data_IF_491470026090
#
_entry.id   IF_491470026090
#
_cell.length_a   1.000
_cell.length_b   1.000
_cell.length_c   1.000
_cell.angle_alpha   90.00
_cell.angle_beta   90.00
_cell.angle_gamma   90.00
#
_symmetry.space_group_name_H-M   'P 1'
#
loop_
_entity.id
_entity.type
_entity.pdbx_description
1 polymer ?
#
# COMPACT_ATOMS: atom_id res chain seq x y z
N UNK A 1 40.28 -52.90 15.00
CA UNK A 1 39.37 -53.76 14.57
C UNK A 1 37.87 -53.15 13.69
N UNK A 2 38.29 -53.22 12.77
CA UNK A 2 37.20 -54.21 11.38
C UNK A 2 35.69 -54.27 11.64
N UNK A 3 34.92 -54.19 10.49
CA UNK A 3 35.26 -54.20 9.14
C UNK A 3 33.74 -54.06 8.77
N UNK A 4 33.75 -53.12 7.47
CA UNK A 4 33.08 -53.24 6.13
C UNK A 4 31.70 -53.26 6.01
N UNK A 5 30.79 -52.51 4.95
CA UNK A 5 30.92 -52.02 4.09
C UNK A 5 30.15 -52.86 2.95
N UNK A 6 29.25 -52.52 2.15
CA UNK A 6 28.95 -53.44 1.01
C UNK A 6 27.76 -52.24 0.25
N UNK A 7 27.81 -50.69 -0.46
CA UNK A 7 27.65 -50.56 -1.61
C UNK A 7 27.06 -51.27 -2.96
N UNK A 8 26.62 -50.03 -3.41
CA UNK A 8 25.58 -50.08 -5.23
C UNK A 8 25.69 -50.50 -5.83
N UNK A 9 25.29 -50.71 -6.95
CA UNK A 9 25.32 -50.07 -8.02
C UNK A 9 23.94 -49.87 -8.91
N UNK A 10 23.01 -49.64 -9.64
CA UNK A 10 23.37 -48.61 -10.90
C UNK A 10 22.13 -48.07 -11.51
N UNK A 11 22.84 -47.54 -12.43
CA UNK A 11 21.88 -46.10 -13.41
C UNK A 11 20.47 -47.13 -13.75
N UNK A 12 19.63 -46.02 -14.06
CA UNK A 12 18.61 -45.59 -15.66
C UNK A 12 17.99 -44.61 -15.93
N UNK A 13 18.43 -43.78 -16.62
CA UNK A 13 18.30 -42.52 -17.39
C UNK A 13 16.81 -42.82 -17.61
N UNK A 14 16.54 -41.62 -17.72
CA UNK A 14 14.77 -40.93 -17.77
C UNK A 14 14.68 -39.15 -18.16
N UNK A 15 15.43 -38.73 -18.91
CA UNK A 15 15.20 -37.95 -19.21
C UNK A 15 13.50 -37.18 -19.66
N UNK A 16 12.69 -36.56 -18.98
CA UNK A 16 11.72 -35.88 -19.50
C UNK A 16 11.00 -34.24 -18.72
N UNK A 17 11.22 -33.71 -19.09
CA UNK A 17 10.53 -32.64 -19.15
C UNK A 17 10.52 -31.67 -17.50
N UNK A 18 11.37 -30.88 -17.72
CA UNK A 18 11.49 -29.70 -17.02
C UNK A 18 10.40 -28.56 -17.63
N UNK A 19 8.77 -28.96 -16.61
CA UNK A 19 7.79 -28.24 -16.39
C UNK A 19 8.57 -26.69 -16.46
N UNK A 20 8.84 -26.05 -17.44
CA UNK A 20 9.04 -24.43 -17.63
C UNK A 20 7.72 -23.94 -17.40
N UNK A 21 7.00 -23.25 -16.01
CA UNK A 21 5.79 -23.20 -15.83
C UNK A 21 6.25 -21.66 -16.26
N UNK A 22 5.63 -21.13 -17.27
CA UNK A 22 5.67 -19.65 -17.71
C UNK A 22 4.63 -18.86 -16.70
N UNK A 23 5.86 -18.16 -16.98
CA UNK A 23 5.14 -16.52 -15.77
C UNK A 23 4.70 -15.36 -16.50
N UNK A 24 2.78 -16.11 -16.53
CA UNK A 24 1.85 -15.21 -16.99
C UNK A 24 1.29 -14.86 -15.71
N UNK A 25 1.45 -13.68 -15.22
CA UNK A 25 1.72 -12.65 -13.92
C UNK A 25 -0.24 -12.07 -14.17
N UNK A 26 -0.77 -12.88 -13.96
CA UNK A 26 -2.16 -12.55 -13.46
C UNK A 26 -2.78 -12.60 -12.16
N UNK A 27 -1.81 -11.65 -11.67
CA UNK A 27 -2.42 -10.98 -9.99
C UNK A 27 -3.03 -9.60 -10.19
N UNK A 28 -4.57 -9.79 -10.00
CA UNK A 28 -5.39 -8.53 -10.30
C UNK A 28 -5.42 -8.09 -9.15
N UNK A 29 -4.74 -6.65 -9.16
CA UNK A 29 -4.66 -6.29 -7.53
C UNK A 29 -6.15 -5.25 -7.72
N UNK A 30 -7.32 -5.42 -7.95
CA UNK A 30 -8.27 -4.54 -8.05
C UNK A 30 -8.88 -4.74 -6.41
N UNK A 31 -9.28 -2.88 -6.57
CA UNK A 31 -9.85 -2.48 -5.09
C UNK A 31 -11.29 -3.10 -4.96
N UNK A 32 -11.63 -3.28 -4.05
CA UNK A 32 -13.14 -3.57 -3.82
C UNK A 32 -13.54 -1.92 -4.04
N UNK A 33 -15.12 -2.38 -4.57
CA UNK A 33 -15.77 -1.26 -4.71
C UNK A 33 -16.87 -1.35 -2.78
N UNK A 34 -16.74 -0.47 -2.19
CA UNK A 34 -17.79 -0.59 -1.04
C UNK A 34 -19.24 -1.77 -1.05
N UNK A 35 -20.29 -2.79 -0.32
CA UNK A 35 -20.90 -3.52 -0.55
C UNK A 35 -22.35 -2.18 -0.26
N UNK A 36 -23.41 -3.04 -0.50
CA UNK A 36 -24.58 -2.11 -0.73
C UNK A 36 -25.29 -1.44 0.28
N UNK A 37 -25.18 0.38 0.66
CA UNK A 37 -26.20 0.98 0.74
C UNK A 37 -26.39 2.11 0.15
N UNK A 38 -27.37 2.41 -0.52
CA UNK A 38 -27.22 2.90 -1.58
C UNK A 38 -25.76 4.08 -1.87
N UNK A 39 -25.17 3.04 -3.12
CA UNK A 39 -24.39 3.73 -3.44
C UNK A 39 -23.99 4.82 -4.64
N UNK A 40 -23.87 6.02 -4.63
CA UNK A 40 -23.24 7.31 -5.59
C UNK A 40 -22.37 5.84 -5.68
N UNK A 41 -22.24 5.69 -6.94
CA UNK A 41 -21.38 5.14 -7.76
C UNK A 41 -19.93 6.26 -7.72
N UNK A 42 -18.59 5.90 -7.50
CA UNK A 42 -17.66 7.22 -7.67
C UNK A 42 -17.44 6.94 -9.30
N UNK A 43 -18.03 8.69 -10.21
CA UNK A 43 -17.82 8.88 -10.88
C UNK A 43 -16.30 9.61 -10.79
N UNK A 44 -15.21 8.58 -11.33
CA UNK A 44 -14.35 9.73 -11.38
C UNK A 44 -14.45 10.24 -12.62
N UNK A 45 -14.30 12.19 -13.04
CA UNK A 45 -14.64 12.82 -13.28
C UNK A 45 -13.58 13.12 -15.02
N UNK A 46 -14.47 12.49 -16.01
CA UNK A 46 -14.29 12.65 -17.35
C UNK A 46 -14.71 13.20 -18.39
N UNK A 47 -13.52 13.87 -18.70
CA UNK A 47 -13.74 14.74 -20.44
C UNK A 47 -13.73 14.55 -21.14
N UNK A 48 -14.68 14.03 -22.12
CA UNK A 48 -14.10 13.01 -23.62
C UNK A 48 -13.55 11.99 -22.84
N UNK A 49 -12.63 11.27 -23.55
CA UNK A 49 -11.69 10.11 -23.18
C UNK A 49 -11.05 10.13 -22.49
N UNK A 50 -10.64 11.22 -21.70
CA UNK A 50 -9.55 11.21 -20.74
C UNK A 50 -10.21 11.92 -19.54
N UNK A 51 -9.74 10.73 -18.41
CA UNK A 51 -10.02 11.27 -16.42
C UNK A 51 -9.44 12.35 -16.32
N UNK A 52 -9.31 13.64 -15.34
CA UNK A 52 -8.92 14.03 -14.63
C UNK A 52 -8.57 13.67 -13.22
N UNK A 53 -7.08 13.59 -13.02
CA UNK A 53 -6.82 13.04 -11.87
C UNK A 53 -6.01 14.15 -10.60
N UNK A 54 -6.54 14.59 -9.53
CA UNK A 54 -5.59 15.37 -8.94
C UNK A 54 -4.47 15.05 -8.54
N UNK A 55 -3.32 15.91 -8.64
CA UNK A 55 -1.82 15.03 -8.52
C UNK A 55 -1.42 16.03 -6.97
N UNK A 56 -0.91 15.49 -6.01
CA UNK A 56 0.29 16.09 -5.45
C UNK A 56 1.29 16.02 -4.59
N UNK A 57 2.12 16.25 -5.73
CA UNK A 57 3.21 15.64 -5.88
C UNK A 57 4.15 15.07 -4.27
N UNK A 58 3.81 16.81 -3.30
CA UNK A 58 4.58 16.68 -2.04
C UNK A 58 6.22 17.37 -1.57
N UNK A 59 6.48 16.98 -0.66
CA UNK A 59 7.59 17.11 0.06
C UNK A 59 8.92 16.04 -0.80
N UNK A 60 10.22 16.57 -0.42
CA UNK A 60 10.94 15.50 -0.94
C UNK A 60 11.28 15.24 -1.81
N UNK A 61 11.17 13.51 -1.78
CA UNK A 61 11.66 13.09 -3.38
C UNK A 61 9.80 12.83 -4.33
N UNK A 62 8.55 13.37 -3.43
CA UNK A 62 7.89 13.52 -4.46
C UNK A 62 7.77 14.08 -5.59
N UNK A 63 8.12 15.06 -6.00
CA UNK A 63 8.72 15.81 -7.29
C UNK A 63 9.03 14.82 -7.90
N UNK A 64 10.48 14.45 -7.95
CA UNK A 64 10.51 13.38 -8.69
C UNK A 64 9.87 12.38 -9.33
N UNK A 65 9.47 11.92 -8.02
CA UNK A 65 8.37 10.52 -8.18
C UNK A 65 7.31 10.79 -9.59
N UNK A 66 6.62 11.73 -8.81
CA UNK A 66 5.70 12.46 -9.63
C UNK A 66 6.46 12.81 -11.21
N UNK A 67 7.09 13.30 -11.14
CA UNK A 67 7.91 13.53 -13.17
C UNK A 67 7.98 12.02 -13.56
N UNK A 68 8.47 11.01 -12.64
CA UNK A 68 8.10 9.50 -13.58
C UNK A 68 7.28 8.73 -13.95
N UNK A 69 6.28 9.21 -12.93
CA UNK A 69 4.94 9.19 -13.26
C UNK A 69 3.86 9.26 -14.49
N UNK A 70 4.20 10.98 -14.70
CA UNK A 70 4.00 11.55 -15.65
C UNK A 70 5.10 11.23 -17.12
N UNK A 71 5.99 11.44 -16.94
CA UNK A 71 7.00 10.91 -18.17
C UNK A 71 6.30 9.02 -18.81
N UNK A 72 6.17 7.98 -17.59
CA UNK A 72 5.70 7.24 -18.05
C UNK A 72 4.44 6.37 -18.69
N UNK A 73 3.16 7.54 -18.18
CA UNK A 73 1.91 7.74 -18.57
C UNK A 73 2.17 8.53 -20.05
N UNK A 74 2.63 9.60 -19.80
CA UNK A 74 2.79 9.98 -21.30
C UNK A 74 3.49 9.48 -22.43
N UNK A 75 4.29 8.24 -22.63
CA UNK A 75 4.68 7.43 -23.14
C UNK A 75 3.96 6.37 -23.43
N UNK A 76 2.99 5.99 -22.36
CA UNK A 76 1.79 5.20 -22.74
C UNK A 76 0.66 5.06 -23.23
N UNK A 77 0.63 6.59 -23.58
CA UNK A 77 -0.93 7.43 -23.97
C UNK A 77 -1.58 7.03 -23.50
N UNK A 78 -1.60 7.11 -21.61
CA UNK A 78 -2.41 6.82 -20.96
C UNK A 78 -3.37 7.89 -20.64
N UNK A 79 -5.20 7.39 -20.56
CA UNK A 79 -6.09 8.92 -21.34
C UNK A 79 -5.70 9.08 -19.69
N UNK A 80 -5.37 10.02 -19.32
CA UNK A 80 -5.37 10.75 -17.69
C UNK A 80 -4.74 11.93 -17.98
N UNK A 81 -5.26 12.84 -17.64
CA UNK A 81 -4.75 14.00 -17.60
C UNK A 81 -4.57 14.57 -15.51
N UNK A 82 -3.33 15.17 -15.42
CA UNK A 82 -3.29 15.50 -13.80
C UNK A 82 -3.16 16.68 -13.69
N UNK A 83 -4.00 17.15 -13.05
CA UNK A 83 -4.23 18.44 -12.18
C UNK A 83 -3.58 18.55 -11.01
N UNK A 84 -2.49 19.27 -11.26
CA UNK A 84 -1.39 19.35 -10.27
C UNK A 84 -1.55 20.72 -9.12
N UNK A 85 -1.61 20.26 -7.78
CA UNK A 85 -0.75 21.44 -6.98
C UNK A 85 0.08 21.02 -6.26
N UNK A 86 1.02 21.49 -6.38
CA UNK A 86 2.57 21.44 -5.35
C UNK A 86 2.15 21.76 -4.14
N UNK A 87 1.70 21.55 -3.32
CA UNK A 87 1.29 21.08 -1.30
C UNK A 87 2.57 21.24 -0.95
N UNK A 88 3.13 21.49 -0.23
CA UNK A 88 4.30 21.23 1.32
C UNK A 88 3.97 21.23 2.46
N UNK A 89 4.36 20.43 3.08
CA UNK A 89 3.45 20.29 4.49
C UNK A 89 4.60 20.53 5.50
N UNK A 90 6.31 21.22 4.81
CA UNK A 90 7.00 21.69 5.57
C UNK A 90 6.61 23.35 6.06
N UNK A 91 5.98 23.67 5.07
CA UNK A 91 5.63 25.74 5.84
C UNK A 91 3.99 25.57 5.99
N UNK A 92 3.42 26.34 6.69
CA UNK A 92 1.85 26.19 6.87
C UNK A 92 1.55 27.72 5.47
N UNK A 93 2.38 28.24 4.90
CA UNK A 93 2.08 29.24 3.68
C UNK A 93 1.13 28.33 2.67
N UNK A 94 1.15 27.40 2.22
CA UNK A 94 0.50 26.19 1.66
C UNK A 94 -1.23 26.30 2.00
N UNK A 95 -1.60 26.43 3.22
CA UNK A 95 -2.88 25.59 3.30
C UNK A 95 -4.08 26.49 2.64
N UNK A 96 -3.99 27.10 1.96
CA UNK A 96 -4.98 27.79 0.54
C UNK A 96 -4.47 26.71 0.03
N UNK A 97 -3.51 26.91 -0.33
CA UNK A 97 -3.41 25.46 -1.90
C UNK A 97 -3.84 24.25 -1.37
N UNK A 98 -3.17 23.75 -0.37
CA UNK A 98 -3.51 22.58 0.34
C UNK A 98 -5.41 22.40 0.53
N UNK A 99 -6.44 23.49 0.26
CA UNK A 99 -7.74 23.14 0.45
C UNK A 99 -8.12 23.26 -0.97
N UNK A 100 -7.77 24.21 -2.09
CA UNK A 100 -7.47 23.62 -3.10
C UNK A 100 -7.42 22.59 -4.48
N UNK A 101 -6.52 21.77 -3.48
CA UNK A 101 -6.21 20.35 -3.63
C UNK A 101 -7.21 19.36 -2.99
N UNK A 102 -7.83 20.00 -2.13
CA UNK A 102 -8.65 19.07 -1.73
C UNK A 102 -9.86 19.17 -2.40
N UNK A 103 -10.36 20.16 -3.01
CA UNK A 103 -11.80 20.33 -3.69
C UNK A 103 -11.20 20.06 -5.12
N UNK A 104 -10.30 20.56 -5.53
CA UNK A 104 -9.91 19.32 -7.00
C UNK A 104 -10.40 17.54 -6.94
N UNK A 105 -9.93 17.53 -5.43
CA UNK A 105 -9.84 15.42 -5.43
C UNK A 105 -11.07 15.64 -5.41
N UNK A 106 -12.00 16.63 -4.32
CA UNK A 106 -13.77 16.46 -4.24
C UNK A 106 -14.00 16.60 -5.86
N UNK A 107 -13.58 17.48 -7.00
CA UNK A 107 -14.30 17.46 -8.24
C UNK A 107 -13.92 15.82 -8.48
N UNK A 108 -12.67 15.49 -8.84
CA UNK A 108 -12.22 14.38 -9.45
C UNK A 108 -12.37 12.88 -8.82
N UNK A 109 -12.50 13.19 -7.67
CA UNK A 109 -12.89 11.77 -7.21
C UNK A 109 -11.51 11.11 -6.85
N UNK A 110 -10.47 10.84 -7.53
CA UNK A 110 -9.57 10.09 -7.66
C UNK A 110 -8.12 11.14 -8.03
N UNK A 111 -7.14 10.74 -6.82
CA UNK A 111 -6.06 12.07 -6.84
C UNK A 111 -4.98 10.66 -6.65
N UNK A 112 -3.80 11.03 -6.84
CA UNK A 112 -2.51 10.27 -6.10
C UNK A 112 -1.53 11.61 -6.17
N UNK A 113 -0.55 10.93 -4.67
CA UNK A 113 0.43 11.76 -3.83
C UNK A 113 1.57 11.45 -3.80
N UNK A 114 2.35 12.07 -3.26
CA UNK A 114 3.38 11.59 -2.79
C UNK A 114 3.27 11.82 -1.32
N UNK A 115 4.43 12.10 -0.28
CA UNK A 115 4.53 11.99 1.03
C UNK A 115 4.10 13.74 1.55
N UNK A 116 3.38 13.86 2.10
CA UNK A 116 3.20 15.49 2.81
C UNK A 116 4.23 15.29 4.28
N UNK A 117 5.30 16.03 4.68
CA UNK A 117 5.98 16.00 5.68
C UNK A 117 5.19 16.65 6.90
N UNK A 118 5.52 16.16 7.69
CA UNK A 118 4.82 16.67 9.24
C UNK A 118 5.66 16.90 10.85
N UNK A 119 6.03 18.34 10.47
CA UNK A 119 6.65 18.48 11.80
C UNK A 119 6.18 18.12 13.26
N UNK A 120 7.38 17.62 13.96
CA UNK A 120 7.04 17.35 14.93
C UNK A 120 7.58 18.10 16.46
N UNK A 121 7.97 19.11 15.53
CA UNK A 121 8.28 20.16 17.01
C UNK A 121 7.17 21.65 17.42
N UNK A 122 6.08 21.05 16.50
CA UNK A 122 5.23 22.08 16.36
C UNK A 122 3.76 21.23 17.26
N UNK A 123 3.64 22.01 18.55
CA UNK A 123 2.25 21.27 19.52
C UNK A 123 0.98 21.60 18.32
N UNK A 124 0.44 21.14 18.17
CA UNK A 124 -0.94 21.00 17.83
C UNK A 124 -1.20 21.94 16.45
N UNK A 125 -0.13 21.26 15.58
CA UNK A 125 -0.05 21.53 14.19
C UNK A 125 -1.03 20.29 13.77
N UNK A 126 -2.21 20.31 12.88
CA UNK A 126 -2.77 19.49 12.39
C UNK A 126 -2.09 18.40 10.74
N UNK A 127 -2.01 17.58 10.99
CA UNK A 127 -1.08 17.27 9.87
C UNK A 127 -1.97 17.05 8.70
N UNK A 128 -1.35 17.54 7.50
CA UNK A 128 -2.13 17.29 6.43
C UNK A 128 -2.89 15.93 5.68
N UNK A 129 -1.66 15.01 5.87
CA UNK A 129 -2.13 13.43 5.38
C UNK A 129 -3.31 13.02 6.25
N UNK A 130 -3.39 13.80 7.89
CA UNK A 130 -4.55 13.24 8.88
C UNK A 130 -5.65 14.37 7.97
N UNK A 131 -5.69 15.68 7.95
CA UNK A 131 -7.06 16.38 7.62
C UNK A 131 -7.22 15.85 6.44
N UNK A 132 -6.75 15.73 5.51
CA UNK A 132 -6.97 14.88 4.06
C UNK A 132 -8.00 13.42 4.37
N UNK A 133 -7.33 12.64 4.76
CA UNK A 133 -7.85 11.38 5.56
C UNK A 133 -9.47 11.56 6.30
N UNK A 134 -9.23 12.54 7.35
CA UNK A 134 -10.66 12.96 8.23
C UNK A 134 -11.83 13.23 7.10
N UNK A 135 -11.17 15.00 6.52
CA UNK A 135 -12.19 15.38 5.27
C UNK A 135 -12.36 14.63 4.88
N UNK A 136 -12.17 13.47 4.16
CA UNK A 136 -12.58 12.69 2.60
C UNK A 136 -12.88 11.47 3.12
N UNK A 137 -12.83 11.24 4.86
CA UNK A 137 -13.64 9.84 5.12
C UNK A 137 -12.58 8.68 4.44
N UNK A 138 -11.19 8.78 3.99
CA UNK A 138 -10.59 7.95 3.71
C UNK A 138 -10.28 6.68 4.39
N UNK A 139 -11.02 5.87 4.43
CA UNK A 139 -10.99 4.91 6.04
C UNK A 139 -10.07 3.47 5.87
N UNK A 140 -9.94 3.13 4.87
CA UNK A 140 -9.16 1.98 4.15
C UNK A 140 -8.03 2.42 3.94
N UNK A 141 -6.62 2.32 4.65
CA UNK A 141 -5.14 2.48 4.10
C UNK A 141 -5.12 0.71 3.62
N UNK A 142 -4.45 0.78 1.88
CA UNK A 142 -4.13 -0.67 1.91
C UNK A 142 -2.60 -0.38 1.53
N UNK A 143 -1.78 -1.29 1.82
CA UNK A 143 -0.54 -1.17 1.32
C UNK A 143 0.09 -2.54 1.05
N UNK A 144 0.61 -3.04 -0.41
CA UNK A 144 0.48 -4.48 -0.90
C UNK A 144 2.50 -4.51 -0.77
N UNK A 145 2.65 -5.89 0.15
CA UNK A 145 4.04 -6.03 0.40
C UNK A 145 4.43 -7.37 -0.19
N UNK A 146 4.86 -7.48 -1.23
CA UNK A 146 5.10 -8.41 -1.91
C UNK A 146 7.07 -8.18 -3.07
N UNK A 147 7.38 -9.82 -2.49
CA UNK A 147 8.94 -9.76 -3.03
C UNK A 147 8.74 -9.31 -4.27
N UNK A 148 9.73 -8.32 -5.16
CA UNK A 148 9.61 -8.25 -6.24
C UNK A 148 10.71 -9.01 -7.47
N UNK A 149 10.51 -9.79 -8.50
CA UNK A 149 11.49 -10.54 -8.66
C UNK A 149 12.93 -9.99 -9.23
N UNK A 150 13.57 -10.40 -9.27
CA UNK A 150 15.58 -9.46 -8.98
C UNK A 150 15.73 -8.55 -8.21
N UNK A 151 14.93 -8.10 -6.65
CA UNK A 151 15.28 -7.99 -5.81
C UNK A 151 15.51 -8.57 -5.04
N UNK A 152 16.81 -8.81 -4.23
CA UNK A 152 17.62 -9.30 -3.55
C UNK A 152 16.93 -9.25 -1.90
N UNK A 153 16.58 -9.71 -1.21
CA UNK A 153 15.73 -9.40 -0.04
C UNK A 153 15.67 -11.13 1.13
N UNK A 154 15.84 -10.73 2.37
CA UNK A 154 16.17 -11.77 3.56
C UNK A 154 15.38 -12.91 3.27
N UNK A 155 14.00 -12.34 2.88
CA UNK A 155 13.11 -13.84 3.14
C UNK A 155 12.33 -13.46 1.26
N UNK A 156 11.70 -14.99 0.71
CA UNK A 156 11.38 -14.99 -0.58
C UNK A 156 9.87 -15.40 -0.27
N UNK A 157 9.16 -14.99 -1.43
CA UNK A 157 7.71 -15.42 -1.64
C UNK A 157 6.87 -15.10 -0.37
N UNK A 158 7.06 -13.65 -0.11
CA UNK A 158 6.00 -12.63 0.60
C UNK A 158 5.08 -11.91 -0.33
N UNK A 159 3.84 -12.52 0.19
CA UNK A 159 2.81 -11.73 -0.56
C UNK A 159 1.65 -11.12 -0.30
N UNK A 160 1.65 -10.58 0.87
CA UNK A 160 0.80 -9.89 1.88
C UNK A 160 0.01 -8.15 1.63
N UNK A 161 -1.29 -8.53 2.10
CA UNK A 161 -1.73 -7.66 1.55
C UNK A 161 -2.17 -6.68 2.88
N UNK A 162 -2.04 -5.49 3.39
CA UNK A 162 -1.90 -5.14 4.89
C UNK A 162 -2.91 -3.69 4.71
N UNK A 163 -4.12 -4.17 5.51
CA UNK A 163 -5.16 -3.23 5.18
C UNK A 163 -5.34 -2.49 6.83
N UNK A 164 -5.32 -1.83 6.91
CA UNK A 164 -5.19 -0.44 8.38
C UNK A 164 -6.71 0.48 8.09
N UNK A 165 -7.14 0.50 9.43
CA UNK A 165 -8.60 1.37 9.78
C UNK A 165 -7.41 2.59 9.81
N UNK A 166 -7.97 3.97 9.28
CA UNK A 166 -7.72 5.12 8.47
C UNK A 166 -7.74 6.43 9.33
N UNK A 167 -8.97 5.67 10.27
CA UNK A 167 -9.60 7.39 10.49
C UNK A 167 -10.32 7.56 12.11
N UNK A 168 -9.74 6.09 13.03
CA UNK A 168 -10.04 6.43 14.58
C UNK A 168 -8.83 5.56 14.96
N UNK A 169 -9.00 5.32 16.25
CA UNK A 169 -7.82 4.63 17.03
C UNK A 169 -7.13 5.45 17.89
N UNK A 170 -5.64 5.79 17.67
CA UNK A 170 -4.74 6.47 18.28
C UNK A 170 -4.15 7.61 17.68
N UNK A 171 -4.71 7.29 16.68
CA UNK A 171 -4.46 8.79 15.48
C UNK A 171 -5.94 9.36 15.60
N UNK A 172 -7.32 9.43 16.93
CA UNK A 172 -8.06 10.20 16.85
C UNK A 172 -6.99 11.73 16.96
N UNK A 173 -6.01 11.85 17.76
CA UNK A 173 -5.59 12.48 18.36
C UNK A 173 -6.18 13.63 19.42
N UNK A 174 -6.39 13.06 20.47
CA UNK A 174 -7.23 13.74 21.33
C UNK A 174 -6.53 13.09 22.59
N UNK A 175 -5.72 14.04 23.14
CA UNK A 175 -4.63 14.06 23.99
C UNK A 175 -4.61 15.43 24.78
N UNK A 176 -4.53 15.03 26.55
CA UNK A 176 -4.11 16.01 27.29
C UNK A 176 -3.97 16.06 28.26
N UNK A 177 -3.28 16.64 29.21
CA UNK A 177 -2.56 16.93 30.40
C UNK A 177 -3.35 16.87 31.53
N UNK A 178 -3.81 16.29 32.28
CA UNK A 178 -5.03 16.45 33.54
C UNK A 178 -4.06 16.75 34.71
N UNK A 179 -2.69 16.93 34.63
CA UNK A 179 -2.00 17.78 35.78
C UNK A 179 -0.37 17.78 34.97
N UNK A 180 0.70 18.72 35.47
CA UNK A 180 1.63 18.64 34.96
C UNK A 180 2.29 17.26 34.93
N UNK A 181 2.89 16.66 34.23
CA UNK A 181 3.98 15.71 34.48
C UNK A 181 2.43 14.35 33.83
N UNK A 182 1.38 14.27 33.85
CA UNK A 182 0.74 13.05 33.75
C UNK A 182 -0.46 13.62 31.99
N UNK A 183 -0.17 12.81 30.91
CA UNK A 183 -0.75 12.49 30.02
C UNK A 183 -1.40 11.54 29.76
N UNK A 184 -3.39 12.14 29.06
CA UNK A 184 -3.76 11.38 28.86
C UNK A 184 -4.08 10.72 27.21
N UNK A 185 -4.16 10.03 26.36
CA UNK A 185 -4.04 9.73 25.32
C UNK A 185 -5.64 8.92 24.86
N UNK A 186 -6.55 9.41 24.33
CA UNK A 186 -7.77 8.71 23.82
C UNK A 186 -7.84 7.98 22.53
N UNK A 187 -7.71 6.53 23.26
CA UNK A 187 -7.87 6.06 22.04
C UNK A 187 -9.32 5.29 21.98
N UNK A 188 -10.02 5.57 20.65
CA UNK A 188 -11.49 5.55 20.61
C UNK A 188 -11.68 4.55 19.12
N UNK A 189 -12.40 3.50 19.08
CA UNK A 189 -12.86 2.61 18.38
C UNK A 189 -14.11 2.63 18.48
N UNK A 190 -15.07 2.26 17.18
CA UNK A 190 -16.09 2.30 17.50
C UNK A 190 -16.66 1.11 16.48
N UNK A 191 -18.04 0.70 16.64
CA UNK A 191 -18.55 -0.91 15.74
C UNK A 191 -18.55 -0.42 14.08
N UNK A 192 -19.37 0.91 13.97
CA UNK A 192 -19.21 0.83 12.57
C UNK A 192 -18.01 1.02 11.69
N UNK A 193 -17.12 2.25 12.39
CA UNK A 193 -15.52 1.86 11.62
C UNK A 193 -14.97 0.74 11.56
N UNK A 194 -15.34 -0.10 12.34
CA UNK A 194 -14.80 -1.48 12.22
C UNK A 194 -15.32 -1.87 11.60
N UNK A 195 -16.80 -1.96 11.20
CA UNK A 195 -17.46 -2.90 10.29
C UNK A 195 -17.18 -2.92 8.82
N UNK A 196 -17.18 -1.22 8.44
CA UNK A 196 -16.59 -0.87 7.17
C UNK A 196 -15.12 -1.57 6.81
N UNK A 197 -13.82 -1.34 7.71
CA UNK A 197 -13.17 -1.67 7.32
C UNK A 197 -12.56 -3.54 7.38
N UNK A 198 -13.40 -4.24 8.02
CA UNK A 198 -13.84 -5.76 7.94
C UNK A 198 -14.22 -6.04 6.72
N UNK A 199 -15.14 -5.13 6.32
CA UNK A 199 -15.60 -5.66 5.14
C UNK A 199 -14.94 -5.29 3.94
N UNK A 200 -14.20 -4.23 4.20
CA UNK A 200 -13.52 -3.40 2.58
C UNK A 200 -11.79 -4.86 2.76
N UNK A 201 -11.74 -5.58 3.98
CA UNK A 201 -10.63 -6.29 4.22
C UNK A 201 -11.38 -8.06 3.51
N UNK A 202 -12.65 -8.02 3.85
CA UNK A 202 -13.21 -9.17 3.27
C UNK A 202 -13.38 -9.37 1.19
N UNK A 203 -13.70 -8.03 0.87
CA UNK A 203 -14.52 -7.68 -0.16
C UNK A 203 -13.05 -7.69 -0.95
N UNK A 204 -11.80 -7.46 -0.66
CA UNK A 204 -10.29 -7.65 -0.99
C UNK A 204 -10.37 -8.79 -1.56
N UNK A 205 -9.93 -9.47 -0.20
CA UNK A 205 -10.08 -11.10 -0.24
C UNK A 205 -10.68 -11.91 -1.56
N UNK A 206 -11.87 -11.73 -1.51
CA UNK A 206 -12.44 -12.43 -2.54
C UNK A 206 -12.37 -11.86 -3.42
N UNK A 207 -12.49 -10.30 -4.03
CA UNK A 207 -11.56 -9.76 -5.19
C UNK A 207 -10.79 -10.13 -5.78
N UNK A 208 -9.40 -10.20 -4.67
CA UNK A 208 -8.41 -10.63 -5.41
C UNK A 208 -7.91 -11.98 -5.16
N UNK A 209 -8.57 -12.92 -4.74
CA UNK A 209 -8.89 -14.15 -4.94
C UNK A 209 -8.07 -14.91 -3.76
N UNK A 210 -8.18 -14.32 -2.62
CA UNK A 210 -6.90 -14.44 -1.46
C UNK A 210 -7.85 -15.26 -0.39
N UNK A 211 -7.02 -16.08 -0.02
CA UNK A 211 -8.02 -17.31 0.94
C UNK A 211 -7.63 -16.94 2.64
N UNK A 212 -6.88 -16.04 2.95
CA UNK A 212 -6.52 -16.27 4.08
C UNK A 212 -6.67 -14.21 4.61
N UNK A 213 -7.76 -13.92 5.87
CA UNK A 213 -7.87 -12.99 5.89
C UNK A 213 -7.60 -13.35 7.80
N UNK A 214 -6.56 -12.51 8.17
CA UNK A 214 -6.26 -12.25 9.51
C UNK A 214 -6.40 -11.28 10.39
N UNK A 215 -7.28 -11.16 11.62
CA UNK A 215 -7.38 -10.20 12.23
C UNK A 215 -6.27 -9.70 13.44
N UNK A 216 -5.34 -8.94 13.18
CA UNK A 216 -4.40 -7.90 14.34
C UNK A 216 -4.90 -7.73 15.12
N UNK A 217 -4.64 -7.96 16.70
CA UNK A 217 -5.08 -6.85 17.80
C UNK A 217 -4.30 -6.91 18.71
N UNK A 218 -4.59 -6.35 20.04
CA UNK A 218 -4.18 -6.49 21.53
C UNK A 218 -5.23 -6.78 22.28
N UNK A 219 -6.02 -7.52 21.68
CA UNK A 219 -7.54 -7.70 22.75
C UNK A 219 -6.81 -8.79 23.81
N UNK A 220 -6.05 -9.21 24.21
CA UNK A 220 -5.72 -9.57 25.20
C UNK A 220 -5.16 -8.85 26.65
N UNK A 221 -4.82 -7.76 26.35
CA UNK A 221 -4.65 -6.00 27.01
C UNK A 221 -5.61 -5.59 26.97
N UNK A 222 -6.05 -4.89 25.87
CA UNK A 222 -7.46 -3.46 25.76
C UNK A 222 -8.18 -4.42 25.42
N UNK A 223 -9.07 -5.40 26.16
CA UNK A 223 -10.34 -5.82 26.40
C UNK A 223 -11.55 -5.25 25.29
N UNK A 224 -11.65 -4.07 25.94
CA UNK A 224 -12.81 -3.05 25.32
C UNK A 224 -12.35 -2.62 23.81
N UNK A 225 -11.61 -1.97 23.75
CA UNK A 225 -11.05 -1.36 22.67
C UNK A 225 -11.11 -2.09 21.39
N UNK A 226 -9.87 -3.05 21.26
CA UNK A 226 -9.31 -3.92 20.58
C UNK A 226 -10.59 -5.67 20.44
N UNK A 227 -10.84 -5.42 21.71
CA UNK A 227 -11.97 -6.97 21.94
C UNK A 227 -13.42 -6.24 21.02
N UNK A 228 -13.98 -4.94 20.93
CA UNK A 228 -14.83 -4.49 20.18
C UNK A 228 -14.63 -5.09 18.52
N UNK A 229 -13.04 -4.15 17.85
CA UNK A 229 -12.34 -4.82 16.89
C UNK A 229 -12.67 -5.68 16.60
N UNK A 230 -12.39 -6.61 17.07
CA UNK A 230 -11.84 -7.92 16.83
C UNK A 230 -13.32 -9.11 17.02
N UNK A 231 -14.28 -8.49 17.79
CA UNK A 231 -15.55 -9.35 17.69
C UNK A 231 -16.11 -9.23 16.75
N UNK A 232 -16.15 -7.38 16.25
CA UNK A 232 -17.03 -6.76 14.96
C UNK A 232 -16.59 -7.63 13.83
N UNK A 233 -15.05 -7.97 13.55
CA UNK A 233 -14.68 -8.07 12.62
C UNK A 233 -14.80 -10.12 12.30
N UNK A 234 -15.48 -10.58 13.38
CA UNK A 234 -15.75 -11.82 13.31
C UNK A 234 -17.15 -11.93 12.96
N UNK A 235 -17.68 -10.65 13.61
CA UNK A 235 -19.45 -10.74 13.03
C UNK A 235 -19.45 -10.59 11.67
N UNK A 236 -18.85 -9.97 11.17
CA UNK A 236 -18.62 -9.30 9.61
C UNK A 236 -17.81 -10.69 8.93
N UNK A 237 -16.86 -11.40 9.54
CA UNK A 237 -16.91 -12.61 8.30
C UNK A 237 -17.46 -14.16 8.38
N UNK A 238 -18.30 -13.83 9.59
CA UNK A 238 -19.87 -14.54 8.96
C UNK A 238 -20.29 -14.64 7.61
N UNK A 239 -20.69 -13.50 7.17
CA UNK A 239 -21.44 -13.24 6.55
C UNK A 239 -21.04 -13.19 5.23
N UNK A 240 -19.07 -13.79 5.15
CA UNK A 240 -18.12 -14.02 4.22
C UNK A 240 -17.78 -15.70 4.16
N UNK A 241 -18.89 -16.35 5.01
CA UNK A 241 -18.73 -18.05 5.26
C UNK A 241 -18.38 -18.85 3.72
N UNK A 242 -19.77 -18.25 3.10
CA UNK A 242 -19.79 -19.07 1.55
C UNK A 242 -18.55 -18.36 0.51
N UNK A 243 -17.52 -17.83 0.48
CA UNK A 243 -16.38 -17.57 -0.02
C UNK A 243 -15.14 -18.09 0.02
N UNK A 244 -15.15 -19.26 1.00
CA UNK A 244 -14.30 -20.25 1.44
C UNK A 244 -12.72 -19.19 1.83
N UNK A 245 -12.82 -18.48 2.31
CA UNK A 245 -11.80 -17.53 3.08
C UNK A 245 -11.60 -18.30 4.34
N UNK A 246 -10.33 -18.29 4.65
CA UNK A 246 -10.21 -18.86 5.91
C UNK A 246 -9.80 -17.70 7.15
N UNK A 247 -10.26 -17.27 7.90
CA UNK A 247 -10.39 -16.66 9.04
C UNK A 247 -9.82 -16.60 9.98
N UNK A 248 -8.42 -16.12 11.02
CA UNK A 248 -7.85 -16.16 11.78
C UNK A 248 -8.14 -14.67 12.69
N UNK A 249 -7.51 -15.10 13.91
CA UNK A 249 -6.56 -13.78 14.67
C UNK A 249 -5.33 -13.91 15.01
N UNK A 250 -4.75 -12.92 15.41
CA UNK A 250 -3.38 -12.69 16.34
C UNK A 250 -3.17 -11.62 16.96
N UNK A 251 -2.36 -11.67 17.89
CA UNK A 251 -2.08 -10.38 18.66
C UNK A 251 -1.03 -9.77 18.11
N UNK A 252 -1.04 -8.32 17.87
CA UNK A 252 0.31 -7.80 17.32
C UNK A 252 1.54 -7.89 17.65
N UNK A 253 1.83 -8.04 18.80
CA UNK A 253 3.62 -8.94 18.99
C UNK A 253 3.71 -9.93 18.61
N UNK A 254 3.01 -10.66 18.57
CA UNK A 254 2.93 -12.59 18.11
C UNK A 254 3.47 -11.89 16.28
N UNK A 255 2.12 -11.09 15.76
CA UNK A 255 2.54 -10.81 14.73
C UNK A 255 3.53 -10.19 13.91
N UNK A 256 3.83 -9.37 15.07
CA UNK A 256 5.95 -8.84 14.43
C UNK A 256 6.52 -9.92 14.80
N UNK A 257 6.73 -10.90 15.60
CA UNK A 257 7.59 -12.02 15.48
C UNK A 257 7.36 -12.87 14.35
N UNK A 258 6.14 -13.19 13.96
CA UNK A 258 5.44 -14.07 12.79
C UNK A 258 6.29 -13.48 11.60
N UNK A 259 6.16 -12.24 11.50
CA UNK A 259 6.44 -11.32 10.36
C UNK A 259 7.76 -11.83 9.87
N UNK A 260 8.52 -11.68 10.95
CA UNK A 260 10.20 -11.36 10.59
C UNK A 260 10.66 -12.94 10.68
N UNK A 261 9.69 -13.76 10.62
CA UNK A 261 10.48 -15.13 10.97
C UNK A 261 9.45 -16.38 9.80
N UNK A 262 8.21 -16.07 9.62
CA UNK A 262 7.72 -16.86 8.49
C UNK A 262 6.80 -15.96 7.80
N UNK A 263 6.37 -14.75 7.00
CA UNK A 263 5.97 -13.75 7.00
C UNK A 263 4.90 -14.73 5.52
N UNK A 264 5.37 -15.64 4.99
CA UNK A 264 4.73 -16.39 4.02
C UNK A 264 3.11 -17.14 4.70
N UNK A 265 3.08 -17.08 6.03
CA UNK A 265 1.57 -17.67 6.58
C UNK A 265 0.72 -16.57 6.78
N UNK A 266 0.49 -15.48 6.23
CA UNK A 266 -0.03 -14.45 6.07
C UNK A 266 -0.33 -14.16 4.71
N UNK A 267 -1.75 -13.59 4.57
CA UNK A 267 -2.37 -13.16 3.21
C UNK A 267 -3.22 -12.09 3.20
N UNK A 268 -4.29 -12.22 3.83
CA UNK A 268 -4.79 -10.45 3.56
C UNK A 268 -4.72 -10.30 5.20
N UNK A 269 -4.45 -8.93 6.07
CA UNK A 269 -3.94 -8.66 7.29
C UNK A 269 -5.51 -7.51 7.55
N UNK A 270 -6.33 -7.53 8.15
CA UNK A 270 -6.87 -6.38 9.22
C UNK A 270 -6.36 -5.69 10.13
N UNK A 271 -6.63 -4.19 10.44
CA UNK A 271 -5.88 -4.23 11.50
C UNK A 271 -6.15 -2.52 12.19
N UNK A 272 -6.12 -2.12 13.27
CA UNK A 272 -6.38 -0.56 13.65
C UNK A 272 -5.33 -0.13 13.28
N UNK A 273 -5.36 1.71 13.63
CA UNK A 273 -4.53 2.33 12.80
C UNK A 273 -3.14 2.17 13.53
N UNK A 274 -2.90 2.48 14.23
CA UNK A 274 -1.84 2.42 14.84
C UNK A 274 -0.60 0.82 14.70
N UNK A 275 -1.23 -0.28 14.52
CA UNK A 275 -0.57 -1.49 14.36
C UNK A 275 -0.56 -1.62 12.78
N UNK A 276 -1.57 -1.15 12.35
CA UNK A 276 -1.34 -0.97 10.52
C UNK A 276 0.21 -0.34 9.90
N UNK A 277 0.42 1.04 10.69
CA UNK A 277 1.59 1.76 10.59
C UNK A 277 2.44 1.52 10.99
N UNK A 278 2.84 0.54 11.73
CA UNK A 278 3.83 -0.60 12.54
C UNK A 278 4.24 -1.49 11.11
N UNK A 279 3.17 -2.78 11.06
CA UNK A 279 2.89 -3.68 10.36
C UNK A 279 3.85 -3.33 8.95
N UNK A 280 2.69 -2.28 7.92
CA UNK A 280 3.51 -1.66 6.89
C UNK A 280 4.91 -1.66 6.76
N UNK A 281 5.57 -1.12 7.53
CA UNK A 281 6.94 -0.61 7.67
C UNK A 281 7.98 -1.78 8.02
N UNK A 282 7.68 -2.59 8.71
CA UNK A 282 7.76 -4.30 8.99
C UNK A 282 7.89 -4.71 7.51
N UNK A 283 7.22 -4.83 6.80
CA UNK A 283 6.54 -5.03 5.48
C UNK A 283 7.55 -4.71 4.42
N UNK A 284 7.57 -3.01 4.79
CA UNK A 284 8.78 -2.76 3.95
C UNK A 284 9.64 -3.43 3.84
N UNK A 285 10.95 -3.73 5.58
CA UNK A 285 12.10 -4.33 5.82
C UNK A 285 11.99 -6.04 5.11
N UNK A 286 11.01 -6.56 4.85
CA UNK A 286 11.03 -8.10 4.59
C UNK A 286 11.27 -7.83 2.55
N UNK A 287 10.67 -7.25 2.37
CA UNK A 287 10.73 -7.22 0.79
C UNK A 287 11.82 -6.16 0.18
N UNK A 288 12.34 -5.62 0.54
CA UNK A 288 13.61 -4.93 0.16
C UNK A 288 13.84 -3.18 0.37
N UNK A 289 12.52 -2.87 1.09
CA UNK A 289 12.66 -1.37 1.58
C UNK A 289 11.22 -0.87 1.03
N UNK A 290 11.23 0.22 1.80
CA UNK A 290 9.76 1.02 1.37
C UNK A 290 9.71 1.46 -0.26
N UNK A 291 10.69 1.87 -0.93
CA UNK A 291 10.91 2.20 -2.39
C UNK A 291 9.70 1.35 -3.35
N UNK A 292 9.70 0.04 -2.60
CA UNK A 292 9.12 -1.20 -3.35
C UNK A 292 7.42 -1.54 -2.88
N UNK A 293 6.86 -0.62 -2.53
CA UNK A 293 5.56 -0.52 -1.30
C UNK A 293 4.71 0.20 -2.18
N UNK A 294 3.51 -0.06 -2.84
CA UNK A 294 2.54 0.59 -3.13
C UNK A 294 1.47 0.70 -2.46
N UNK A 295 0.86 1.89 -2.15
CA UNK A 295 -0.28 1.92 -1.39
C UNK A 295 -1.80 2.63 -1.96
N UNK A 296 -3.03 2.73 -1.80
CA UNK A 296 -4.18 3.79 -1.27
C UNK A 296 -4.95 4.14 0.35
N UNK A 297 -5.43 5.04 -0.48
CA UNK A 297 -6.65 5.06 0.24
C UNK A 297 -7.64 5.37 -0.15
N UNK A 298 -8.43 4.73 0.63
CA UNK A 298 -9.75 4.45 -0.40
C UNK A 298 -11.14 4.69 0.57
N UNK A 299 -11.71 5.97 0.59
CA UNK A 299 -13.01 6.28 1.18
C UNK A 299 -14.15 5.87 0.45
N UNK A 300 -15.39 6.18 0.61
CA UNK A 300 -17.07 5.86 0.05
C UNK A 300 -16.85 6.49 -1.38
N UNK A 301 -16.41 7.88 -1.63
CA UNK A 301 -16.69 8.75 -2.50
C UNK A 301 -15.15 8.76 -3.28
N UNK A 302 -13.98 8.83 -2.56
CA UNK A 302 -12.71 8.83 -3.21
C UNK A 302 -11.86 8.10 -2.53
N UNK A 303 -10.68 8.26 -3.81
CA UNK A 303 -9.69 7.19 -3.81
C UNK A 303 -8.30 8.29 -4.04
N UNK A 304 -7.29 7.33 -3.00
CA UNK A 304 -6.08 8.40 -3.10
C UNK A 304 -5.12 7.74 -3.36
N UNK A 305 -4.16 7.51 -3.94
CA UNK A 305 -3.01 6.55 -4.37
C UNK A 305 -1.62 6.91 -4.06
N UNK A 306 -0.59 6.44 -3.13
CA UNK A 306 0.62 7.06 -2.64
C UNK A 306 1.78 5.56 -2.08
N UNK A 307 2.56 5.74 -2.22
CA UNK A 307 3.60 5.31 -1.69
C UNK A 307 2.98 4.21 -0.32
N UNK A 308 3.06 2.93 -0.46
CA UNK A 308 2.35 2.55 0.67
C UNK A 308 2.68 2.55 1.99
N UNK A 309 4.26 3.29 1.87
CA UNK A 309 5.56 3.59 3.66
C UNK A 309 5.59 5.20 2.97
N UNK A 310 5.24 5.67 4.20
CA UNK A 310 5.06 7.20 4.03
C UNK A 310 6.39 8.27 4.41
N UNK A 311 7.34 7.30 3.42
CA UNK A 311 8.74 8.37 3.85
C UNK A 311 8.95 9.54 2.60
N UNK A 312 9.80 10.89 3.67
CA UNK A 312 9.58 11.57 2.58
C UNK A 312 10.58 12.05 2.16
N UNK A 313 11.84 11.17 2.62
CA UNK A 313 13.46 10.95 2.05
C UNK A 313 14.03 12.41 1.63
N UNK A 314 13.79 13.68 2.59
CA UNK A 314 14.12 14.83 2.80
C UNK A 314 15.81 14.86 2.33
N UNK A 315 16.40 13.66 2.94
CA UNK A 315 17.89 13.22 2.69
C UNK A 315 18.61 13.11 1.38
N UNK A 316 17.61 12.37 0.36
CA UNK A 316 18.23 12.07 -0.94
C UNK A 316 17.46 13.29 -2.02
N UNK A 317 16.58 14.21 -1.45
CA UNK A 317 15.81 15.18 -2.20
C UNK A 317 16.58 15.60 -3.50
N UNK A 318 16.37 15.92 -4.38
CA UNK A 318 16.80 16.31 -5.55
C UNK A 318 17.82 15.99 -5.95
N UNK A 319 18.20 14.45 -5.57
CA UNK A 319 19.58 13.94 -6.15
C UNK A 319 19.34 12.84 -7.53
N UNK A 320 18.18 12.36 -7.89
CA UNK A 320 18.04 11.95 -8.72
C UNK A 320 18.25 10.55 -8.67
N UNK A 321 18.25 10.07 -7.26
CA UNK A 321 18.43 8.81 -6.77
C UNK A 321 16.89 7.89 -5.87
N UNK A 322 16.22 8.54 -5.96
CA UNK A 322 14.86 7.68 -5.61
C UNK A 322 14.53 6.83 -6.28
N UNK A 323 13.90 5.51 -5.83
CA UNK A 323 13.24 5.18 -6.68
C UNK A 323 11.81 4.96 -6.88
N UNK A 324 11.17 5.03 -8.15
CA UNK A 324 9.97 5.42 -8.57
C UNK A 324 8.80 4.39 -8.38
N UNK A 325 9.21 2.67 -8.20
CA UNK A 325 8.74 2.07 -8.20
C UNK A 325 7.38 1.86 -7.34
N UNK A 326 7.65 2.03 -6.13
CA UNK A 326 6.44 2.31 -5.42
C UNK A 326 5.16 3.11 -5.91
N UNK A 327 5.39 4.40 -6.43
CA UNK A 327 4.98 5.48 -6.91
C UNK A 327 4.21 4.56 -8.33
N UNK A 328 5.15 4.28 -9.09
CA UNK A 328 5.02 4.02 -10.63
C UNK A 328 3.74 2.42 -10.01
N UNK A 329 4.11 1.93 -9.13
CA UNK A 329 3.02 0.84 -8.35
C UNK A 329 1.52 1.00 -7.85
N UNK A 330 1.75 2.05 -7.27
CA UNK A 330 0.93 2.62 -6.77
C UNK A 330 -0.33 3.53 -7.89
N UNK A 331 0.16 4.20 -8.63
CA UNK A 331 -0.67 4.55 -10.42
C UNK A 331 -0.83 3.60 -10.78
N UNK A 332 -0.36 2.21 -11.08
CA UNK A 332 -1.13 1.08 -11.34
C UNK A 332 -2.44 0.66 -10.73
N UNK A 333 -2.20 0.94 -9.71
CA UNK A 333 -3.50 0.66 -8.47
C UNK A 333 -4.57 1.66 -8.45
N UNK A 334 -4.05 3.05 -9.33
CA UNK A 334 -4.92 3.81 -9.72
C UNK A 334 -5.46 3.55 -11.21
N UNK A 335 -4.62 3.09 -12.04
CA UNK A 335 -5.30 2.79 -13.59
C UNK A 335 -6.07 1.81 -13.29
N UNK A 336 -6.16 0.54 -12.27
CA UNK A 336 -7.20 -0.30 -12.05
C UNK A 336 -8.47 -0.10 -11.46
N UNK A 337 -8.15 0.84 -10.68
CA UNK A 337 -9.60 1.60 -10.06
C UNK A 337 -10.38 2.42 -11.08
N UNK A 338 -9.80 3.31 -12.68
CA UNK A 338 -10.31 4.01 -13.34
C UNK A 338 -10.72 2.90 -14.55
N UNK A 339 -10.37 1.57 -14.07
CA UNK A 339 -11.43 0.72 -14.92
C UNK A 339 -10.00 0.54 -16.38
N UNK A 340 -8.90 1.16 -16.43
CA UNK A 340 -7.63 1.13 -17.70
C UNK A 340 -7.26 -0.34 -17.24
N UNK A 341 -7.51 -0.91 -17.07
CA UNK A 341 -6.69 -2.22 -17.26
C UNK A 341 -5.42 -3.31 -17.89
N UNK A 342 -5.78 -2.16 -19.56
CA UNK A 342 -4.33 -2.46 -20.28
C UNK A 342 -3.50 -1.98 -20.11
N UNK A 343 -3.79 -0.45 -19.57
CA UNK A 343 -2.34 0.08 -19.29
C UNK A 343 -1.87 0.15 -17.73
N UNK A 344 -2.84 -0.29 -16.68
CA UNK A 344 -2.45 -0.93 -16.11
C UNK A 344 -1.20 -2.40 -16.24
N UNK A 345 -1.63 -3.31 -16.62
CA UNK A 345 -1.17 -4.49 -17.07
C UNK A 345 0.46 -4.10 -17.64
N UNK A 346 0.63 -3.16 -18.97
CA UNK A 346 1.68 -2.73 -19.18
C UNK A 346 2.72 -2.22 -18.62
N UNK A 347 2.02 -0.75 -17.90
CA UNK A 347 3.27 0.04 -16.80
C UNK A 347 3.83 -1.19 -15.47
N UNK A 348 2.97 -1.84 -15.28
CA UNK A 348 3.27 -2.93 -14.16
C UNK A 348 3.93 -4.41 -14.84
N UNK A 349 4.01 -4.38 -15.95
CA UNK A 349 4.50 -5.20 -16.88
C UNK A 349 6.42 -4.79 -17.45
N UNK A 350 6.25 -3.67 -17.61
CA UNK A 350 7.46 -2.69 -17.84
C UNK A 350 8.03 -2.66 -16.46
N UNK A 351 7.66 -1.96 -15.59
CA UNK A 351 8.14 -1.90 -14.24
C UNK A 351 9.16 -3.35 -13.98
N UNK A 352 8.46 -4.09 -13.83
CA UNK A 352 8.91 -5.84 -13.02
C UNK A 352 10.23 -6.06 -14.34
N UNK A 353 9.74 -6.24 -15.35
CA UNK A 353 10.56 -6.50 -16.58
C UNK A 353 11.96 -5.61 -16.47
N UNK A 354 12.09 -4.37 -16.10
CA UNK A 354 13.40 -3.32 -15.67
C UNK A 354 13.94 -3.79 -14.19
N UNK A 355 13.12 -3.87 -13.39
CA UNK A 355 13.76 -4.56 -12.12
C UNK A 355 14.44 -5.65 -12.60
N UNK A 356 13.20 -6.85 -12.91
CA UNK A 356 14.22 -8.39 -12.82
C UNK A 356 15.50 -8.30 -13.88
N UNK A 357 15.61 -7.67 -15.07
CA UNK A 357 16.84 -7.07 -15.77
C UNK A 357 18.20 -6.87 -15.45
N UNK A 358 17.41 -6.32 -13.86
CA UNK A 358 19.16 -5.79 -13.53
C UNK A 358 19.99 -5.04 -13.90
N UNK A 359 19.30 -3.95 -15.30
CA UNK A 359 20.90 -3.39 -16.14
C UNK A 359 19.95 -1.92 -15.38
N UNK A 360 19.11 -1.60 -14.66
CA UNK A 360 18.74 -0.03 -14.62
C UNK A 360 18.12 -0.43 -13.50
N UNK A 361 18.45 -0.67 -11.71
CA UNK A 361 18.20 -0.44 -10.96
C UNK A 361 18.96 0.27 -9.91
N UNK A 362 17.90 1.08 -9.18
CA UNK A 362 18.77 1.87 -8.22
C UNK A 362 19.16 2.17 -6.64
N UNK A 363 19.58 2.47 -6.41
CA UNK A 363 21.06 1.92 -5.16
C UNK A 363 20.09 1.51 -4.39
N UNK A 364 19.17 1.90 -4.14
CA UNK A 364 18.12 0.90 -2.92
C UNK A 364 18.03 -0.38 -2.97
N UNK A 365 17.94 -0.86 -4.16
CA UNK A 365 17.85 -2.32 -4.21
C UNK A 365 18.90 -3.20 -5.02
N UNK A 366 19.97 -2.11 -4.80
CA UNK A 366 21.33 -2.48 -5.17
C UNK A 366 21.86 -2.63 -6.55
N UNK A 367 21.28 -1.47 -7.62
CA UNK A 367 21.64 -0.88 -8.60
C UNK A 367 22.55 0.43 -8.79
N UNK A 368 22.65 0.71 -9.61
CA UNK A 368 23.72 2.21 -9.61
C UNK A 368 22.75 3.29 -10.50
N UNK A 369 22.09 3.10 -11.15
CA UNK A 369 21.09 4.13 -12.02
C UNK A 369 19.92 5.22 -11.01
N UNK A 370 19.74 6.39 -11.53
CA UNK A 370 19.43 7.22 -11.42
C UNK A 370 18.14 6.90 -11.63
N UNK A 371 16.82 7.86 -11.10
CA UNK A 371 15.73 7.96 -11.00
C UNK A 371 15.38 8.10 -12.27
N UNK A 372 15.83 8.90 -13.04
CA UNK A 372 15.40 9.17 -14.90
C UNK A 372 16.12 8.11 -15.52
N UNK A 373 17.24 7.38 -15.25
CA UNK A 373 17.31 6.28 -16.26
C UNK A 373 16.65 5.02 -15.67
N UNK A 374 16.43 4.67 -14.27
CA UNK A 374 14.97 3.61 -14.36
C UNK A 374 14.06 4.41 -15.13
N UNK A 375 13.48 5.20 -15.39
CA UNK A 375 12.15 5.99 -15.37
C UNK A 375 12.21 5.36 -17.26
N UNK A 376 13.34 5.58 -17.94
CA UNK A 376 13.72 5.75 -19.61
C UNK A 376 13.90 4.18 -20.03
N UNK A 377 14.23 3.48 -18.90
CA UNK A 377 14.42 2.35 -19.29
C UNK A 377 13.22 1.40 -19.02
N UNK A 378 12.34 1.81 -18.18
CA UNK A 378 10.68 1.24 -18.15
C UNK A 378 9.68 1.76 -19.35
N UNK A 379 10.35 2.96 -19.74
CA UNK A 379 9.73 4.05 -20.99
C UNK A 379 10.07 2.71 -22.13
N UNK A 380 11.18 2.49 -22.10
CA UNK A 380 11.43 1.62 -23.38
C UNK A 380 10.96 0.08 -23.46
N UNK A 381 10.57 -0.36 -22.02
CA UNK A 381 9.83 -1.36 -22.26
C UNK A 381 7.85 -1.44 -22.62
N UNK A 382 7.60 -0.31 -22.99
CA UNK A 382 6.09 -0.13 -22.66
C UNK A 382 5.80 -0.86 -23.90
#
# INVERSE_FOLDING_TARGET
MLLKAIARPAALNNVKQVATRSFASQASTTIPTPAPAEQKTIFPKKYGSKYTVTMIPGDGIGQELSASVKDVFKAANVPVEFEQYDVSGLTSEDDNLFQASIESLRRNKVGIKGTLFTPTSKLGHKSFNVTMRKDLDMYASLSLCKNVPGVESRLSDVDIAIIRENTEGEYSGLEHQSVPGVVESLKIITRAKTERIARFAFDFAVKNNRKKVTIIHKANIMKLADGLFLRTCRDVAKEYAHHNIEVNDMIVDNTAMQLVSRPQQFDVMVMPNLYGNIVSNVGAGLIGGPGLIPGCNIGREFAMFEPGCRHVALDIQNQNSANPTAMLLSSVMMLRHLNLDEHANRISSAVYETINSGKARTVDIGGTSTTKEFTSAVIAQL
#
